data_IF_974111933488
#
_entry.id   IF_974111933488
#
_cell.length_a   1.000
_cell.length_b   1.000
_cell.length_c   1.000
_cell.angle_alpha   90.00
_cell.angle_beta   90.00
_cell.angle_gamma   90.00
#
_symmetry.space_group_name_H-M   'P 1'
#
loop_
_entity.id
_entity.type
_entity.pdbx_description
1 polymer ?
#
# COMPACT_ATOMS: atom_id res chain seq x y z
N UNK A 1 -18.40 43.34 -16.91
CA UNK A 1 -18.47 42.06 -16.67
C UNK A 1 -19.10 41.52 -15.71
N UNK A 2 -20.23 40.85 -16.33
CA UNK A 2 -20.79 39.53 -15.70
C UNK A 2 -19.93 38.71 -14.61
N UNK A 3 -20.11 38.00 -13.68
CA UNK A 3 -19.66 37.20 -13.09
C UNK A 3 -19.49 35.66 -13.97
N UNK A 4 -20.49 35.44 -14.97
CA UNK A 4 -20.21 34.53 -15.76
C UNK A 4 -19.29 34.72 -16.62
N UNK A 5 -18.99 35.64 -17.45
CA UNK A 5 -18.19 36.13 -18.11
C UNK A 5 -16.95 36.54 -17.81
N UNK A 6 -16.35 36.37 -16.52
CA UNK A 6 -15.34 36.58 -16.02
C UNK A 6 -14.64 34.78 -15.92
N UNK A 7 -16.04 33.85 -15.44
CA UNK A 7 -15.81 32.36 -15.05
C UNK A 7 -15.67 31.85 -16.74
N UNK A 8 -16.02 32.41 -17.64
CA UNK A 8 -15.88 31.90 -19.16
C UNK A 8 -14.70 32.11 -19.68
N UNK A 9 -13.98 33.13 -19.32
CA UNK A 9 -12.80 33.67 -19.72
C UNK A 9 -12.02 32.74 -18.93
N UNK A 10 -11.81 32.78 -17.51
CA UNK A 10 -10.85 32.01 -17.09
C UNK A 10 -11.01 30.57 -17.56
N UNK A 11 -11.99 30.35 -17.76
CA UNK A 11 -12.47 28.34 -18.37
C UNK A 11 -11.40 28.33 -19.50
N UNK A 12 -11.25 29.36 -20.56
CA UNK A 12 -10.68 29.59 -22.10
C UNK A 12 -9.39 29.43 -21.73
N UNK A 13 -9.01 30.21 -20.83
CA UNK A 13 -8.05 30.42 -20.32
C UNK A 13 -6.59 29.21 -19.90
N UNK A 14 -7.57 28.34 -18.90
CA UNK A 14 -7.25 27.23 -18.30
C UNK A 14 -7.19 26.32 -19.45
N UNK A 15 -8.27 25.71 -20.68
CA UNK A 15 -8.03 25.00 -21.71
C UNK A 15 -6.89 25.42 -22.40
N UNK A 16 -6.85 26.63 -22.72
CA UNK A 16 -5.49 26.72 -23.62
C UNK A 16 -3.96 26.28 -23.30
N UNK A 17 -4.03 26.22 -21.74
CA UNK A 17 -2.70 26.20 -20.59
C UNK A 17 -2.53 25.12 -20.88
N UNK A 18 -3.86 24.34 -20.52
CA UNK A 18 -3.67 22.74 -20.41
C UNK A 18 -3.53 22.29 -22.12
N UNK A 19 -4.00 22.89 -22.85
CA UNK A 19 -2.99 22.57 -24.24
C UNK A 19 -2.18 22.41 -24.27
N UNK A 20 -1.28 23.71 -24.09
CA UNK A 20 -0.11 24.45 -24.24
C UNK A 20 0.76 23.02 -23.72
N UNK A 21 0.73 22.31 -21.91
CA UNK A 21 1.32 21.78 -21.28
C UNK A 21 1.01 20.35 -21.82
N UNK A 22 0.51 19.81 -22.64
CA UNK A 22 0.19 19.01 -23.71
C UNK A 22 0.73 18.64 -24.08
N UNK A 23 1.24 19.74 -25.00
CA UNK A 23 1.78 19.94 -26.48
C UNK A 23 3.39 19.53 -25.99
N UNK A 24 4.10 20.46 -24.71
CA UNK A 24 5.24 20.35 -24.41
C UNK A 24 5.07 18.75 -23.61
N UNK A 25 4.72 18.46 -22.88
CA UNK A 25 4.98 17.18 -22.51
C UNK A 25 5.02 15.75 -23.85
N UNK A 26 4.40 15.69 -24.72
CA UNK A 26 4.72 15.39 -25.71
C UNK A 26 5.87 15.38 -26.27
N UNK A 27 6.26 16.77 -26.63
CA UNK A 27 7.43 16.94 -26.98
C UNK A 27 8.59 16.25 -26.44
N UNK A 28 9.01 16.42 -25.12
CA UNK A 28 9.74 16.11 -23.77
C UNK A 28 9.97 14.33 -23.59
N UNK A 29 8.32 13.45 -24.22
CA UNK A 29 8.29 12.37 -23.98
C UNK A 29 8.99 11.72 -24.88
N UNK A 30 8.50 12.65 -26.10
CA UNK A 30 9.09 12.09 -28.13
C UNK A 30 11.09 12.04 -27.59
N UNK A 31 11.22 12.86 -27.10
CA UNK A 31 12.89 13.16 -26.41
C UNK A 31 13.09 12.29 -25.67
N UNK A 32 12.76 11.83 -25.13
CA UNK A 32 12.86 10.54 -23.80
C UNK A 32 12.84 8.89 -24.00
N UNK A 33 11.91 8.81 -25.25
CA UNK A 33 11.35 7.66 -26.09
C UNK A 33 10.20 6.70 -25.72
N UNK A 34 8.95 7.62 -25.35
CA UNK A 34 7.73 7.04 -24.68
C UNK A 34 6.94 6.97 -25.71
N UNK A 35 6.12 6.13 -25.89
CA UNK A 35 5.27 5.92 -26.89
C UNK A 35 4.21 6.68 -26.43
N UNK A 36 2.94 7.12 -27.14
CA UNK A 36 1.91 8.35 -26.57
C UNK A 36 0.57 7.00 -26.37
N UNK A 37 0.09 7.50 -25.66
CA UNK A 37 -1.46 7.40 -25.39
C UNK A 37 -1.75 8.27 -24.50
N UNK A 38 -3.09 8.69 -25.43
CA UNK A 38 -3.68 9.75 -24.85
C UNK A 38 -4.51 9.55 -23.68
N UNK A 39 -4.60 10.16 -22.69
CA UNK A 39 -5.59 10.59 -21.56
C UNK A 39 -7.21 10.51 -21.64
N UNK A 40 -7.88 9.77 -21.79
CA UNK A 40 -9.27 9.29 -22.00
C UNK A 40 -9.89 10.56 -20.82
N UNK A 41 -10.68 11.39 -21.82
CA UNK A 41 -11.25 12.50 -21.12
C UNK A 41 -12.53 11.94 -20.00
N UNK A 42 -12.70 12.81 -19.03
CA UNK A 42 -14.05 13.43 -18.05
C UNK A 42 -15.08 12.22 -18.36
N UNK A 43 -15.53 12.21 -16.66
CA UNK A 43 -16.58 11.34 -15.79
C UNK A 43 -17.91 11.49 -16.79
N UNK A 44 -18.16 12.65 -17.79
CA UNK A 44 -19.78 12.82 -17.72
C UNK A 44 -20.33 11.87 -19.36
N UNK A 45 -19.68 12.03 -20.06
CA UNK A 45 -19.75 11.34 -21.13
C UNK A 45 -19.71 10.69 -22.21
N UNK A 46 -20.17 9.08 -22.08
CA UNK A 46 -19.72 7.75 -23.11
C UNK A 46 -21.16 7.05 -22.81
N UNK A 47 -21.85 7.45 -24.02
CA UNK A 47 -22.91 6.15 -24.70
C UNK A 47 -22.06 5.26 -25.04
N UNK A 48 -23.15 4.39 -25.87
CA UNK A 48 -22.86 3.32 -26.32
C UNK A 48 -22.34 3.05 -27.43
N UNK A 49 -21.25 2.36 -27.57
CA UNK A 49 -21.39 1.01 -28.99
C UNK A 49 -20.46 0.09 -28.75
N UNK A 50 -20.58 -1.02 -29.39
CA UNK A 50 -19.97 -2.62 -28.97
C UNK A 50 -19.29 -2.69 -30.37
N UNK A 51 -18.10 -4.04 -29.80
CA UNK A 51 -17.47 -5.01 -30.84
C UNK A 51 -16.07 -4.86 -31.06
N UNK A 52 -15.09 -5.40 -31.76
CA UNK A 52 -15.11 -6.92 -31.96
C UNK A 52 -13.82 -7.69 -31.37
N UNK A 53 -13.83 -8.78 -31.32
CA UNK A 53 -12.83 -9.74 -30.92
C UNK A 53 -11.68 -10.05 -31.90
N UNK A 54 -10.52 -10.42 -31.91
CA UNK A 54 -9.59 -10.92 -32.84
C UNK A 54 -8.78 -11.86 -31.82
N UNK A 55 -8.44 -13.37 -32.12
CA UNK A 55 -8.07 -14.52 -32.02
C UNK A 55 -7.16 -15.02 -32.44
N UNK A 56 -5.73 -14.96 -31.84
CA UNK A 56 -4.30 -15.80 -32.34
C UNK A 56 -3.67 -15.71 -31.05
N UNK A 57 -3.01 -16.26 -30.64
CA UNK A 57 -2.97 -18.33 -30.75
C UNK A 57 -1.25 -18.28 -30.71
N UNK A 58 -0.61 -18.43 -29.43
CA UNK A 58 0.45 -19.36 -29.54
C UNK A 58 1.07 -19.50 -28.16
N UNK A 59 1.15 -21.05 -27.95
CA UNK A 59 1.54 -21.88 -27.03
C UNK A 59 2.92 -21.73 -27.02
N UNK A 60 4.05 -21.60 -25.40
CA UNK A 60 4.89 -22.09 -25.64
C UNK A 60 5.40 -22.55 -24.06
N UNK A 61 5.99 -23.74 -24.09
CA UNK A 61 6.05 -24.29 -22.63
C UNK A 61 7.29 -24.85 -22.13
N UNK A 62 7.90 -24.22 -20.78
CA UNK A 62 9.35 -24.43 -20.10
C UNK A 62 9.28 -24.65 -19.04
N UNK A 63 9.64 -26.10 -18.57
CA UNK A 63 9.65 -26.37 -17.21
C UNK A 63 11.06 -26.27 -16.17
N UNK A 64 10.33 -26.55 -14.83
CA UNK A 64 11.14 -26.82 -13.99
C UNK A 64 12.36 -26.12 -13.62
N UNK A 65 12.47 -25.64 -11.91
CA UNK A 65 13.52 -26.43 -10.96
C UNK A 65 12.78 -25.50 -9.60
N UNK A 66 12.37 -26.16 -8.20
CA UNK A 66 12.84 -26.70 -7.69
C UNK A 66 13.41 -26.37 -6.09
N UNK A 67 12.28 -26.26 -5.82
CA UNK A 67 12.90 -25.95 -3.98
C UNK A 67 11.63 -26.10 -3.09
N UNK A 68 12.05 -26.38 -1.52
CA UNK A 68 10.89 -26.79 -0.82
C UNK A 68 9.76 -25.67 -0.51
N UNK A 69 8.77 -25.36 -1.05
CA UNK A 69 7.50 -24.67 -0.48
C UNK A 69 6.77 -25.24 0.36
N UNK A 70 6.60 -24.37 1.44
CA UNK A 70 5.75 -24.80 2.08
C UNK A 70 3.97 -24.64 1.73
N UNK A 71 3.80 -25.58 1.18
CA UNK A 71 2.39 -25.12 -0.04
C UNK A 71 1.41 -24.58 0.74
N UNK A 72 0.89 -23.45 -0.01
CA UNK A 72 0.00 -22.80 0.43
C UNK A 72 -1.27 -24.06 0.13
N UNK A 73 -2.78 -24.03 0.05
CA UNK A 73 -3.59 -25.18 -0.10
C UNK A 73 -3.86 -24.86 -0.97
N UNK A 74 -3.66 -25.90 -2.13
CA UNK A 74 -4.00 -25.70 -4.14
C UNK A 74 -4.87 -25.34 -4.71
N UNK A 75 -6.20 -26.06 -3.84
CA UNK A 75 -7.56 -26.40 -4.13
C UNK A 75 -8.23 -25.33 -4.32
N UNK A 76 -8.61 -24.67 -5.71
CA UNK A 76 -9.06 -23.71 -6.06
C UNK A 76 -10.58 -23.49 -5.16
N UNK A 77 -11.20 -22.15 -5.53
CA UNK A 77 -12.27 -22.18 -4.36
C UNK A 77 -13.51 -22.71 -4.98
N UNK A 78 -13.58 -22.75 -6.72
CA UNK A 78 -14.89 -23.07 -7.63
C UNK A 78 -13.90 -22.77 -8.32
N UNK A 79 -15.02 -23.51 -9.71
CA UNK A 79 -15.04 -22.89 -11.27
C UNK A 79 -15.51 -21.88 -11.73
N UNK A 80 -15.44 -20.95 -10.94
CA UNK A 80 -16.13 -19.58 -11.75
C UNK A 80 -15.40 -18.62 -12.75
N UNK A 81 -16.16 -18.07 -13.74
CA UNK A 81 -15.29 -17.27 -14.66
C UNK A 81 -16.50 -16.05 -15.31
N UNK A 82 -16.44 -16.03 -16.29
CA UNK A 82 -17.19 -14.43 -17.09
C UNK A 82 -18.36 -14.72 -17.31
N UNK A 83 -18.11 -16.32 -17.72
CA UNK A 83 -19.38 -16.79 -18.14
C UNK A 83 -20.90 -17.52 -17.16
N UNK A 84 -19.93 -17.38 -15.82
CA UNK A 84 -20.69 -18.30 -14.50
C UNK A 84 -22.14 -16.91 -14.13
N UNK A 85 -22.90 -17.64 -13.81
CA UNK A 85 -24.01 -17.14 -13.03
C UNK A 85 -23.60 -15.77 -11.96
N UNK A 86 -24.96 -14.95 -12.18
CA UNK A 86 -24.55 -14.12 -11.15
C UNK A 86 -24.46 -14.00 -9.49
N UNK A 87 -25.08 -15.58 -9.55
CA UNK A 87 -25.11 -15.92 -7.74
C UNK A 87 -23.70 -16.77 -7.74
N UNK A 88 -22.91 -17.47 -8.59
CA UNK A 88 -21.95 -17.95 -7.99
C UNK A 88 -20.46 -16.79 -8.19
N UNK A 89 -21.01 -15.96 -8.90
CA UNK A 89 -19.75 -14.98 -8.86
C UNK A 89 -20.20 -14.13 -7.63
N UNK A 90 -21.07 -13.76 -6.74
CA UNK A 90 -21.31 -13.07 -5.66
C UNK A 90 -20.90 -14.21 -4.91
N UNK A 91 -21.06 -15.62 -4.49
CA UNK A 91 -20.49 -16.54 -3.68
C UNK A 91 -19.09 -16.32 -3.96
N UNK A 92 -18.57 -17.16 -4.91
CA UNK A 92 -16.72 -16.32 -4.71
C UNK A 92 -16.31 -14.66 -4.51
N UNK A 93 -17.02 -14.07 -4.65
CA UNK A 93 -16.75 -12.11 -3.95
C UNK A 93 -16.72 -12.38 -2.49
N UNK A 94 -17.62 -13.60 -1.93
CA UNK A 94 -18.52 -13.37 -0.39
C UNK A 94 -17.30 -14.39 0.34
N UNK A 95 -16.83 -15.14 -0.60
CA UNK A 95 -15.00 -16.29 0.35
C UNK A 95 -13.84 -15.27 0.12
N UNK A 96 -13.93 -14.54 -0.88
CA UNK A 96 -12.57 -14.04 -0.83
C UNK A 96 -12.56 -12.38 -0.05
N UNK A 97 -13.63 -11.55 0.13
CA UNK A 97 -14.24 -9.97 0.25
C UNK A 97 -14.63 -10.18 1.68
N UNK A 98 -14.13 -11.12 2.57
CA UNK A 98 -15.17 -11.07 3.84
C UNK A 98 -14.83 -10.03 4.86
N UNK A 99 -15.85 -9.55 5.26
CA UNK A 99 -15.87 -8.69 6.87
C UNK A 99 -17.11 -8.58 7.89
N UNK A 100 -17.34 -7.61 8.49
CA UNK A 100 -18.82 -7.86 8.88
C UNK A 100 -19.60 -7.80 7.89
N UNK A 101 -20.40 -8.92 8.78
CA UNK A 101 -22.09 -9.02 7.72
C UNK A 101 -22.97 -8.39 8.29
N UNK A 102 -22.97 -8.08 9.33
CA UNK A 102 -23.66 -7.27 10.46
C UNK A 102 -24.36 -5.46 9.90
N UNK A 103 -22.85 -5.27 9.12
CA UNK A 103 -22.57 -3.68 8.77
C UNK A 103 -21.67 -3.28 7.17
N UNK A 104 -22.24 -2.39 6.26
CA UNK A 104 -21.13 -2.74 5.39
C UNK A 104 -21.26 -1.09 5.25
N UNK A 105 -20.15 -0.23 4.43
CA UNK A 105 -20.04 1.23 3.87
C UNK A 105 -20.62 1.34 2.73
N UNK A 106 -21.33 2.61 2.43
CA UNK A 106 -21.70 2.89 1.68
C UNK A 106 -21.16 4.18 0.87
N UNK A 107 -20.60 4.31 -0.28
CA UNK A 107 -19.89 5.71 -1.07
C UNK A 107 -21.25 6.78 -1.42
N UNK A 108 -21.07 7.76 -0.87
CA UNK A 108 -22.16 8.47 -1.29
C UNK A 108 -21.20 9.78 -1.79
N UNK A 109 -21.56 10.31 -2.77
CA UNK A 109 -21.41 11.93 -3.21
C UNK A 109 -22.61 13.03 -3.00
N UNK A 110 -22.35 13.97 -2.37
CA UNK A 110 -23.06 14.88 -2.01
C UNK A 110 -22.79 16.30 -3.66
N UNK A 111 -23.69 16.35 -4.60
CA UNK A 111 -23.47 16.95 -5.33
C UNK A 111 -23.94 18.40 -4.74
N UNK A 112 -24.49 19.30 -3.86
CA UNK A 112 -24.38 20.34 -3.31
C UNK A 112 -23.31 20.79 -3.11
N UNK A 113 -22.29 20.20 -2.21
CA UNK A 113 -21.22 20.42 -1.72
C UNK A 113 -19.80 19.43 -1.72
N UNK A 114 -19.72 18.81 -3.18
CA UNK A 114 -18.88 18.08 -3.59
C UNK A 114 -18.19 17.31 -2.76
N UNK A 115 -19.00 16.87 -1.65
CA UNK A 115 -18.47 15.65 -0.66
C UNK A 115 -18.40 14.18 -1.19
N UNK A 116 -17.46 13.70 -1.07
CA UNK A 116 -17.12 12.44 -1.27
C UNK A 116 -17.00 12.00 -0.01
N UNK A 117 -17.72 10.67 0.50
CA UNK A 117 -17.55 10.19 1.70
C UNK A 117 -18.21 8.67 1.94
N UNK A 118 -17.05 7.67 2.26
CA UNK A 118 -17.97 6.52 2.85
C UNK A 118 -18.30 6.74 4.18
N UNK A 119 -20.15 6.30 4.50
CA UNK A 119 -20.82 5.95 5.41
C UNK A 119 -21.38 4.28 5.89
N UNK A 120 -21.58 3.88 6.67
CA UNK A 120 -22.42 3.10 7.78
C UNK A 120 -23.43 2.99 7.06
N UNK A 121 -23.79 2.13 6.28
CA UNK A 121 -25.07 1.94 5.86
C UNK A 121 -26.45 1.38 7.01
N UNK A 122 -27.17 2.12 6.78
CA UNK A 122 -28.15 1.97 7.88
C UNK A 122 -29.49 3.13 7.60
N UNK A 123 -30.78 2.20 8.47
CA UNK A 123 -31.81 2.50 7.68
C UNK A 123 -32.41 4.22 8.10
N UNK A 124 -31.59 5.23 8.62
CA UNK A 124 -32.12 6.17 8.32
C UNK A 124 -30.35 7.27 8.71
N UNK A 125 -29.75 7.19 7.17
CA UNK A 125 -28.69 8.26 7.32
C UNK A 125 -28.54 9.49 7.89
N UNK A 126 -29.57 10.18 8.24
CA UNK A 126 -29.43 11.13 8.82
C UNK A 126 -29.12 10.96 10.23
N UNK A 127 -29.73 9.96 10.90
CA UNK A 127 -29.57 10.00 12.27
C UNK A 127 -27.99 9.48 12.58
N UNK A 128 -27.00 9.30 11.50
CA UNK A 128 -25.90 9.12 12.24
C UNK A 128 -25.24 10.60 12.11
N UNK A 129 -26.34 11.81 11.83
CA UNK A 129 -25.34 12.98 12.39
C UNK A 129 -25.25 13.34 13.68
N UNK A 130 -26.93 13.00 14.03
CA UNK A 130 -27.15 13.01 15.62
C UNK A 130 -26.30 11.88 16.57
N UNK A 131 -25.55 10.91 16.52
CA UNK A 131 -24.72 10.52 16.93
C UNK A 131 -24.39 9.04 17.31
N UNK A 132 -25.72 8.64 16.50
CA UNK A 132 -25.22 6.74 16.40
C UNK A 132 -27.22 6.33 15.48
N UNK A 133 -26.69 5.64 14.66
CA UNK A 133 -28.06 5.09 14.31
C UNK A 133 -28.78 4.10 14.79
N UNK A 134 -29.92 3.96 14.79
CA UNK A 134 -31.07 3.16 15.73
C UNK A 134 -30.22 1.49 14.78
N UNK A 135 -30.24 1.35 13.96
CA UNK A 135 -29.69 0.17 12.95
C UNK A 135 -29.24 0.13 11.97
N UNK A 136 -28.05 -0.28 12.10
CA UNK A 136 -26.94 -0.70 10.59
C UNK A 136 -27.91 -2.14 10.17
N UNK A 137 -27.46 -1.98 8.73
CA UNK A 137 -27.68 -2.58 7.45
C UNK A 137 -27.18 -4.06 7.20
N UNK A 138 -27.06 -5.14 7.07
CA UNK A 138 -26.17 -6.20 6.88
C UNK A 138 -25.68 -6.13 5.36
N UNK A 139 -24.98 -6.81 4.95
CA UNK A 139 -24.50 -7.24 4.14
C UNK A 139 -25.09 -8.58 3.14
N UNK A 140 -25.71 -8.23 2.21
CA UNK A 140 -26.51 -9.13 1.50
C UNK A 140 -26.21 -9.34 0.11
N UNK A 141 -26.71 -10.81 -0.43
CA UNK A 141 -26.53 -10.83 -1.52
C UNK A 141 -26.49 -9.82 -2.30
N UNK A 142 -27.99 -9.02 -2.57
CA UNK A 142 -28.48 -7.89 -3.23
C UNK A 142 -27.48 -6.78 -3.40
N UNK A 143 -26.61 -6.73 -2.01
CA UNK A 143 -26.19 -5.67 -1.70
C UNK A 143 -24.90 -5.45 -2.70
N UNK A 144 -24.20 -6.97 -2.80
CA UNK A 144 -23.14 -7.11 -3.85
C UNK A 144 -23.49 -6.44 -4.91
N UNK A 145 -24.92 -7.60 -5.69
CA UNK A 145 -24.97 -7.63 -6.75
C UNK A 145 -25.08 -5.67 -7.08
N UNK A 146 -25.85 -5.26 -6.37
CA UNK A 146 -25.96 -3.48 -6.28
C UNK A 146 -24.55 -3.30 -6.81
N UNK A 147 -23.16 -3.14 -6.22
CA UNK A 147 -22.07 -2.86 -6.42
C UNK A 147 -21.57 -3.69 -7.55
N UNK A 148 -21.61 -4.51 -7.72
CA UNK A 148 -20.94 -5.49 -8.91
C UNK A 148 -21.73 -4.88 -10.41
N UNK A 149 -22.99 -4.69 -10.10
CA UNK A 149 -23.88 -4.49 -11.28
C UNK A 149 -23.77 -2.54 -11.52
N UNK A 150 -22.87 -2.13 -10.55
CA UNK A 150 -22.52 -0.06 -10.79
C UNK A 150 -23.75 0.50 -9.99
N UNK A 151 -24.88 -0.19 -9.53
CA UNK A 151 -25.99 0.52 -8.49
C UNK A 151 -25.22 1.17 -7.59
N UNK A 152 -24.23 0.17 -6.74
CA UNK A 152 -23.82 0.95 -5.57
C UNK A 152 -22.26 1.13 -5.74
N UNK A 153 -21.30 1.72 -4.51
CA UNK A 153 -20.23 1.38 -4.31
C UNK A 153 -20.12 1.16 -2.85
N UNK A 154 -19.74 0.16 -2.29
CA UNK A 154 -19.64 -0.41 -0.73
C UNK A 154 -18.22 -0.55 -0.55
N UNK A 155 -17.89 -0.81 0.51
CA UNK A 155 -17.26 -0.96 0.93
C UNK A 155 -17.29 -2.06 2.53
N UNK A 156 -16.51 -2.81 2.84
CA UNK A 156 -16.58 -3.59 4.02
C UNK A 156 -15.71 -3.32 5.76
N UNK A 157 -16.22 -3.33 6.65
CA UNK A 157 -15.33 -3.22 7.45
C UNK A 157 -14.67 -4.95 8.09
N UNK A 158 -13.05 -4.94 7.76
CA UNK A 158 -12.38 -6.33 7.50
C UNK A 158 -12.38 -7.04 9.39
N UNK A 159 -12.23 -6.12 10.01
CA UNK A 159 -11.83 -5.93 11.59
C UNK A 159 -13.37 -6.76 11.92
N UNK A 160 -13.30 -8.23 12.77
CA UNK A 160 -14.50 -8.72 13.24
C UNK A 160 -14.69 -8.40 14.70
N UNK A 161 -15.53 -9.05 15.41
CA UNK A 161 -15.47 -8.82 17.05
C UNK A 161 -14.91 -9.75 17.93
N UNK A 162 -14.20 -10.70 17.37
CA UNK A 162 -13.41 -11.28 17.48
C UNK A 162 -11.67 -10.82 17.78
N UNK A 163 -11.64 -9.56 17.22
CA UNK A 163 -10.39 -9.12 16.96
C UNK A 163 -9.69 -10.08 15.86
N UNK A 164 -10.52 -10.40 14.71
CA UNK A 164 -9.79 -11.62 13.82
C UNK A 164 -10.25 -10.76 12.43
N UNK A 165 -9.42 -11.35 11.63
CA UNK A 165 -9.68 -10.61 10.35
C UNK A 165 -9.41 -11.84 8.88
N UNK A 166 -10.39 -11.95 7.77
CA UNK A 166 -10.07 -12.86 6.85
C UNK A 166 -8.90 -12.28 5.61
N UNK A 167 -8.67 -11.37 5.68
CA UNK A 167 -7.59 -10.93 4.81
C UNK A 167 -6.64 -9.55 5.78
N UNK A 168 -5.61 -9.43 4.99
CA UNK A 168 -5.07 -8.04 5.03
C UNK A 168 -4.52 -7.03 3.57
N UNK A 169 -4.69 -6.29 3.46
CA UNK A 169 -4.75 -5.54 2.33
C UNK A 169 -3.86 -4.45 3.02
N UNK A 170 -3.05 -4.13 1.80
CA UNK A 170 -1.53 -3.04 1.94
C UNK A 170 -1.79 -2.03 0.66
N UNK A 171 -2.67 -0.85 1.67
CA UNK A 171 -2.69 0.67 0.74
C UNK A 171 -1.31 0.92 0.25
N UNK A 172 -1.64 0.97 -1.15
CA UNK A 172 -0.46 2.05 -2.09
C UNK A 172 -0.91 3.47 -2.54
N UNK A 173 -0.71 4.67 -2.84
CA UNK A 173 -1.33 5.91 -2.90
C UNK A 173 -0.34 6.48 -3.79
N UNK A 174 -0.67 7.48 -5.07
CA UNK A 174 0.35 8.32 -5.15
C UNK A 174 1.35 7.77 -6.67
N UNK A 175 2.06 8.78 -6.43
CA UNK A 175 3.31 8.94 -7.64
C UNK A 175 4.12 7.14 -7.04
N UNK A 176 4.19 6.39 -8.11
CA UNK A 176 4.96 5.25 -8.02
C UNK A 176 4.43 4.06 -7.32
N UNK A 177 2.95 4.26 -7.15
CA UNK A 177 2.43 3.32 -6.69
C UNK A 177 2.68 1.62 -7.31
N UNK A 178 2.62 1.90 -8.63
CA UNK A 178 2.87 0.34 -9.19
C UNK A 178 4.15 -0.25 -8.49
N UNK A 179 5.42 0.80 -8.98
CA UNK A 179 6.77 -0.06 -8.45
C UNK A 179 6.92 -0.40 -6.89
N UNK A 180 5.91 0.09 -6.36
CA UNK A 180 6.05 -0.09 -4.49
C UNK A 180 5.16 -1.09 -4.52
N UNK A 181 4.09 -1.11 -5.15
CA UNK A 181 3.14 -2.85 -5.02
C UNK A 181 3.19 -3.61 -5.34
N UNK A 182 4.35 -3.79 -7.05
CA UNK A 182 5.21 -4.97 -7.26
C UNK A 182 5.92 -5.42 -6.26
N UNK A 183 7.00 -4.24 -5.94
CA UNK A 183 7.77 -4.88 -5.30
C UNK A 183 7.81 -5.86 -3.84
N UNK A 184 6.58 -4.78 -3.19
CA UNK A 184 5.78 -5.48 -2.14
C UNK A 184 5.28 -7.13 -2.24
N UNK A 185 4.45 -7.10 -3.75
CA UNK A 185 4.31 -8.57 -4.31
C UNK A 185 5.42 -9.55 -4.09
N UNK A 186 6.55 -9.01 -4.86
CA UNK A 186 7.57 -9.49 -5.50
C UNK A 186 8.36 -9.99 -3.84
N UNK A 187 8.81 -9.21 -2.83
CA UNK A 187 8.95 -9.70 -1.47
C UNK A 187 7.96 -10.87 -1.22
N UNK A 188 6.68 -10.63 -0.63
CA UNK A 188 5.18 -11.92 -0.51
C UNK A 188 5.60 -13.15 -1.36
N UNK A 189 6.12 -13.01 -2.68
CA UNK A 189 5.89 -14.44 -3.45
C UNK A 189 7.21 -14.82 -2.74
N UNK A 190 8.86 -14.27 -2.81
CA UNK A 190 10.25 -14.84 -2.75
C UNK A 190 9.87 -15.57 -0.82
N UNK A 191 8.67 -14.74 0.18
CA UNK A 191 8.52 -15.50 1.27
C UNK A 191 7.11 -16.56 1.12
N UNK A 192 6.61 -17.03 -0.52
CA UNK A 192 5.60 -18.25 -0.27
C UNK A 192 4.46 -17.54 0.38
N UNK A 193 4.28 -16.27 0.48
CA UNK A 193 2.94 -15.56 1.04
C UNK A 193 2.11 -15.26 -0.44
N UNK A 194 1.20 -15.51 -0.83
CA UNK A 194 0.14 -15.22 -1.98
C UNK A 194 -0.34 -13.90 -1.76
N UNK A 195 0.29 -13.10 -3.02
CA UNK A 195 -0.26 -11.66 -2.52
C UNK A 195 -0.82 -11.31 -4.18
N UNK A 196 -2.12 -10.90 -3.60
CA UNK A 196 -3.13 -10.41 -5.16
C UNK A 196 -2.82 -8.44 -5.67
N UNK A 197 -2.46 -8.02 -6.40
CA UNK A 197 -2.72 -6.67 -6.91
C UNK A 197 -4.12 -6.33 -7.67
N UNK A 198 -4.77 -5.21 -6.41
CA UNK A 198 -6.07 -4.19 -7.37
C UNK A 198 -5.51 -3.30 -7.55
N UNK A 199 -5.85 -2.27 -8.62
CA UNK A 199 -5.81 -1.11 -9.19
C UNK A 199 -6.78 -0.59 -8.18
N UNK A 200 -6.65 0.41 -7.62
CA UNK A 200 -7.47 0.89 -6.76
C UNK A 200 -8.96 2.18 -7.58
N UNK A 201 -9.72 2.09 -6.95
CA UNK A 201 -11.45 2.96 -7.43
C UNK A 201 -10.97 4.21 -8.18
N UNK A 202 -9.71 4.70 -7.61
CA UNK A 202 -9.07 6.58 -8.47
C UNK A 202 -8.49 5.79 -9.80
N UNK A 203 -7.67 5.02 -9.71
CA UNK A 203 -6.75 4.37 -10.86
C UNK A 203 -5.03 4.92 -10.47
N UNK A 204 -5.24 6.07 -9.07
CA UNK A 204 -3.91 6.42 -8.98
C UNK A 204 -3.31 5.64 -7.54
N UNK A 205 -3.27 4.14 -7.60
CA UNK A 205 -3.29 3.93 -6.59
C UNK A 205 -4.15 2.08 -6.64
N UNK A 206 -3.50 1.24 -5.51
CA UNK A 206 -3.62 -0.06 -5.82
C UNK A 206 -3.58 -0.81 -4.27
N UNK A 207 -4.42 -1.83 -4.21
CA UNK A 207 -4.68 -2.72 -2.76
C UNK A 207 -3.39 -4.24 -3.36
N UNK A 208 -3.36 -4.41 -2.23
CA UNK A 208 -1.97 -5.76 -2.15
C UNK A 208 -2.95 -6.82 -1.50
N UNK A 209 -3.44 -7.80 -1.85
CA UNK A 209 -4.61 -8.23 -1.19
C UNK A 209 -3.58 -9.46 -0.58
N UNK A 210 -3.90 -10.30 0.69
CA UNK A 210 -3.41 -11.29 0.95
C UNK A 210 -4.70 -12.06 1.80
N UNK A 211 -5.11 -13.08 1.35
CA UNK A 211 -6.49 -13.81 1.75
C UNK A 211 -5.94 -14.88 2.70
N UNK A 212 -6.73 -15.53 3.68
CA UNK A 212 -6.64 -16.04 4.97
C UNK A 212 -7.57 -17.23 4.40
N UNK A 213 -7.31 -18.97 4.92
CA UNK A 213 -8.34 -19.79 4.67
C UNK A 213 -9.58 -20.13 5.76
N UNK A 214 -9.23 -19.53 6.46
CA UNK A 214 -9.69 -19.27 8.39
C UNK A 214 -9.99 -17.86 8.88
N UNK A 215 -10.68 -17.41 9.87
CA UNK A 215 -9.96 -16.53 10.22
C UNK A 215 -8.77 -16.18 10.99
N UNK A 216 -8.01 -15.18 10.97
CA UNK A 216 -6.84 -15.33 11.86
C UNK A 216 -6.85 -13.75 12.59
N UNK A 217 -5.96 -13.66 13.97
CA UNK A 217 -6.20 -12.85 14.70
C UNK A 217 -5.48 -11.18 13.58
N UNK A 218 -6.11 -10.19 14.15
CA UNK A 218 -5.55 -9.20 12.70
C UNK A 218 -3.89 -8.49 13.19
N UNK A 219 -3.78 -9.08 14.81
CA UNK A 219 -2.49 -8.64 15.03
C UNK A 219 -1.34 -9.76 14.37
N UNK A 220 -1.89 -11.16 13.88
CA UNK A 220 -0.68 -11.72 13.61
C UNK A 220 -0.96 -11.46 11.97
N UNK A 221 -1.54 -11.26 11.08
CA UNK A 221 -2.14 -10.55 9.93
C UNK A 221 -1.32 -9.20 9.70
N UNK A 222 -1.27 -8.33 10.84
CA UNK A 222 -0.80 -6.56 10.89
C UNK A 222 0.88 -7.19 10.94
N UNK A 223 1.32 -7.95 11.95
CA UNK A 223 2.74 -8.44 12.08
C UNK A 223 3.37 -8.87 10.61
N UNK A 224 2.65 -10.03 10.15
CA UNK A 224 3.55 -10.30 8.88
C UNK A 224 3.40 -9.52 7.83
N UNK A 225 2.03 -8.13 7.47
CA UNK A 225 2.26 -7.28 6.58
C UNK A 225 3.59 -6.54 6.82
N UNK A 226 3.48 -5.96 8.09
CA UNK A 226 4.78 -4.78 8.70
C UNK A 226 6.28 -5.92 8.49
N UNK A 227 6.35 -6.76 8.49
CA UNK A 227 7.58 -7.52 8.03
C UNK A 227 7.93 -7.35 6.94
N UNK A 228 7.20 -8.15 5.80
CA UNK A 228 7.34 -8.00 4.34
C UNK A 228 7.31 -6.46 3.86
N UNK A 229 6.54 -5.02 4.65
CA UNK A 229 6.93 -4.46 3.96
C UNK A 229 8.26 -3.47 4.18
N UNK A 230 8.60 -4.22 5.89
CA UNK A 230 10.48 -3.86 5.73
C UNK A 230 11.54 -4.55 4.81
N UNK A 231 11.36 -6.01 4.68
CA UNK A 231 11.82 -6.27 3.75
C UNK A 231 11.76 -5.93 2.54
N UNK A 232 10.98 -5.40 2.13
CA UNK A 232 10.39 -4.62 0.70
C UNK A 232 11.01 -3.18 0.61
N UNK A 233 11.20 -2.59 1.93
CA UNK A 233 12.07 -0.95 2.17
C UNK A 233 13.62 -1.34 2.16
N UNK A 234 13.84 -2.89 2.64
CA UNK A 234 15.63 -2.87 2.63
C UNK A 234 15.66 -3.49 1.04
N UNK A 235 15.09 -4.26 0.32
CA UNK A 235 15.60 -4.71 -1.15
C UNK A 235 15.49 -3.22 -1.89
N UNK A 236 14.45 -2.63 -1.86
CA UNK A 236 14.49 -1.15 -2.93
C UNK A 236 14.20 -0.09 -2.29
N UNK A 237 14.75 0.30 -1.46
CA UNK A 237 15.24 1.90 -1.07
C UNK A 237 15.63 2.97 -1.76
N UNK A 238 15.89 2.82 -3.14
CA UNK A 238 15.14 3.89 -3.76
C UNK A 238 13.88 4.53 -3.79
N UNK A 239 13.40 3.89 -3.01
CA UNK A 239 11.76 3.85 -2.84
C UNK A 239 11.95 4.32 -1.33
N UNK A 240 11.61 5.26 -0.86
CA UNK A 240 10.48 5.55 0.43
C UNK A 240 9.60 5.18 -0.12
N UNK A 241 8.89 3.95 0.54
CA UNK A 241 7.57 3.59 0.01
C UNK A 241 6.36 4.59 0.25
N UNK A 242 6.57 5.88 -0.17
CA UNK A 242 5.78 7.48 -0.03
C UNK A 242 4.19 6.96 -0.44
N UNK A 243 4.53 6.02 -1.88
CA UNK A 243 3.12 5.70 -1.67
C UNK A 243 2.09 4.49 -0.87
N UNK A 244 3.35 3.38 0.01
CA UNK A 244 2.71 2.87 0.83
C UNK A 244 1.68 3.91 2.23
N UNK A 245 0.47 3.83 2.09
CA UNK A 245 -0.72 4.39 3.29
C UNK A 245 -0.73 4.15 4.53
N UNK A 246 -1.26 2.79 4.26
CA UNK A 246 -1.74 1.85 5.54
C UNK A 246 -2.29 0.45 5.41
N UNK A 247 -2.26 -0.67 5.86
CA UNK A 247 -3.02 -1.86 6.14
C UNK A 247 -4.19 -2.12 6.73
N UNK A 248 -4.95 -2.83 6.14
CA UNK A 248 -6.49 -2.92 6.13
C UNK A 248 -6.51 -4.29 6.95
N UNK A 249 -6.90 -5.13 8.10
CA UNK A 249 -7.91 -3.90 9.00
C UNK A 249 -6.63 -2.79 9.47
N UNK A 250 -6.52 -1.31 9.85
CA UNK A 250 -6.00 -0.38 10.70
C UNK A 250 -5.75 -0.99 12.06
N UNK A 251 -6.10 -1.39 12.33
CA UNK A 251 -6.31 -1.83 13.88
C UNK A 251 -5.98 -3.34 14.23
N UNK A 252 -5.29 -3.75 15.62
CA UNK A 252 -5.11 -4.77 15.49
C UNK A 252 -6.26 -5.32 16.44
N UNK A 253 -7.08 -4.66 17.35
CA UNK A 253 -8.25 -4.97 18.29
C UNK A 253 -9.32 -3.75 17.87
N UNK A 254 -10.49 -4.41 18.05
CA UNK A 254 -11.87 -3.28 17.59
C UNK A 254 -11.95 -2.40 19.14
N UNK A 255 -12.18 -1.22 18.54
CA UNK A 255 -12.31 -0.09 19.39
C UNK A 255 -13.49 -0.05 20.00
N UNK A 256 -14.11 -0.13 21.19
CA UNK A 256 -15.23 0.09 22.16
C UNK A 256 -16.20 1.03 21.13
N UNK A 257 -17.44 0.03 21.22
CA UNK A 257 -18.41 0.77 20.44
C UNK A 257 -18.48 1.01 19.02
N UNK A 258 -17.33 0.46 17.98
CA UNK A 258 -16.76 0.94 16.83
C UNK A 258 -16.98 -0.40 15.91
N UNK A 259 -17.00 -0.18 14.62
CA UNK A 259 -16.68 -1.54 13.81
C UNK A 259 -15.35 -1.23 13.10
N UNK A 260 -13.95 -0.99 13.73
CA UNK A 260 -12.87 -0.42 12.63
C UNK A 260 -12.94 0.09 11.20
N UNK A 261 -12.17 0.70 10.56
CA UNK A 261 -12.17 1.09 9.60
C UNK A 261 -12.02 0.45 8.21
N UNK A 262 -13.12 0.98 6.93
CA UNK A 262 -13.62 0.26 6.31
C UNK A 262 -12.49 0.32 4.99
N UNK A 263 -12.58 -0.73 4.39
CA UNK A 263 -12.15 -0.64 2.74
C UNK A 263 -13.36 -0.88 1.97
N UNK A 264 -12.71 0.21 1.06
CA UNK A 264 -14.08 -0.37 -0.48
C UNK A 264 -13.39 -1.68 -1.15
N UNK A 265 -14.81 -2.02 -2.06
CA UNK A 265 -14.57 -3.17 -2.13
C UNK A 265 -14.17 -2.96 -3.67
N UNK A 266 -13.94 -4.08 -4.52
CA UNK A 266 -13.12 -4.07 -6.03
C UNK A 266 -14.53 -4.67 -6.89
N UNK A 267 -13.86 -4.63 -7.89
CA UNK A 267 -15.25 -4.75 -8.95
C UNK A 267 -16.45 -3.93 -9.26
N UNK A 268 -16.28 -3.18 -9.02
CA UNK A 268 -17.28 -1.95 -8.88
C UNK A 268 -17.92 -1.96 -10.26
N UNK A 269 -19.13 -2.24 -11.42
CA UNK A 269 -18.83 -2.29 -12.58
C UNK A 269 -18.87 -0.91 -13.51
N UNK A 270 -19.08 0.30 -13.01
CA UNK A 270 -18.75 1.70 -13.77
C UNK A 270 -17.19 1.71 -13.84
N UNK A 271 -16.65 1.86 -12.64
CA UNK A 271 -14.72 1.51 -12.19
C UNK A 271 -14.14 0.71 -13.09
N UNK A 272 -14.78 -0.41 -13.64
CA UNK A 272 -14.20 -1.55 -14.16
C UNK A 272 -14.32 -0.86 -15.72
N UNK A 273 -15.36 -0.30 -16.11
CA UNK A 273 -15.44 0.23 -17.51
C UNK A 273 -14.08 1.24 -17.78
N UNK A 274 -13.64 1.71 -16.47
CA UNK A 274 -12.17 2.72 -16.41
C UNK A 274 -10.86 1.93 -16.70
N UNK A 275 -11.25 0.93 -16.58
CA UNK A 275 -10.04 -0.15 -15.78
C UNK A 275 -9.48 -0.02 -14.58
N UNK A 276 -10.11 0.40 -13.77
CA UNK A 276 -9.95 0.65 -12.32
C UNK A 276 -10.65 -0.30 -11.67
N UNK A 277 -10.65 -0.86 -10.63
CA UNK A 277 -10.82 -1.70 -9.20
C UNK A 277 -11.05 -3.40 -9.72
N UNK A 278 -10.08 -3.55 -10.73
CA UNK A 278 -9.48 -4.28 -11.47
C UNK A 278 -8.23 -4.98 -10.96
N UNK A 279 -8.23 -6.54 -10.61
CA UNK A 279 -6.79 -6.77 -10.39
C UNK A 279 -5.95 -7.02 -11.29
N UNK A 280 -5.00 -7.03 -11.30
CA UNK A 280 -3.87 -6.98 -12.39
C UNK A 280 -2.81 -7.78 -12.41
N UNK A 281 -1.76 -8.35 -13.70
CA UNK A 281 -0.96 -8.75 -13.80
C UNK A 281 0.32 -8.64 -13.55
N UNK A 282 0.63 -8.81 -12.39
CA UNK A 282 2.50 -8.51 -12.17
C UNK A 282 3.55 -9.02 -13.21
N UNK A 283 3.14 -10.00 -13.86
CA UNK A 283 4.45 -10.38 -14.65
C UNK A 283 4.71 -9.14 -16.22
N UNK A 284 3.92 -8.34 -16.32
CA UNK A 284 3.50 -7.66 -17.29
C UNK A 284 4.31 -6.23 -16.70
N UNK A 285 4.94 -5.32 -17.50
CA UNK A 285 5.64 -3.62 -17.32
C UNK A 285 4.22 -2.75 -17.07
N UNK A 286 3.26 -3.48 -17.31
CA UNK A 286 2.44 -2.19 -17.99
C UNK A 286 1.02 -2.34 -17.07
N UNK A 287 1.22 -3.45 -16.17
CA UNK A 287 0.11 -4.04 -15.15
C UNK A 287 -1.14 -3.90 -16.09
N UNK A 288 -1.52 -4.75 -16.78
CA UNK A 288 -2.37 -4.94 -17.28
C UNK A 288 -3.55 -5.48 -16.41
N UNK A 289 -5.02 -5.56 -16.47
CA UNK A 289 -5.81 -6.24 -15.66
C UNK A 289 -5.52 -7.69 -16.20
N UNK A 290 -6.10 -8.69 -15.73
CA UNK A 290 -6.36 -9.70 -15.84
C UNK A 290 -7.75 -10.46 -16.91
N UNK A 291 -7.49 -10.67 -18.02
CA UNK A 291 -8.63 -10.93 -18.81
C UNK A 291 -10.30 -11.27 -18.73
N UNK A 292 -9.76 -12.63 -17.24
CA UNK A 292 -11.07 -12.72 -16.85
C UNK A 292 -11.07 -12.63 -15.51
N UNK A 293 -11.59 -11.65 -14.71
CA UNK A 293 -11.60 -10.94 -13.34
C UNK A 293 -11.82 -12.30 -12.64
N UNK A 294 -12.95 -12.97 -12.95
CA UNK A 294 -13.68 -14.40 -12.36
C UNK A 294 -12.63 -15.26 -12.51
N UNK A 295 -12.38 -15.87 -13.46
CA UNK A 295 -11.23 -17.06 -13.41
C UNK A 295 -9.82 -16.75 -12.65
N UNK A 296 -9.68 -15.44 -12.94
CA UNK A 296 -8.72 -15.21 -11.75
C UNK A 296 -9.01 -15.31 -10.23
N UNK A 297 -9.95 -14.86 -9.77
CA UNK A 297 -10.41 -14.76 -8.34
C UNK A 297 -10.29 -15.97 -7.89
N UNK A 298 -11.21 -17.49 -9.03
CA UNK A 298 -11.38 -18.41 -8.34
C UNK A 298 -10.08 -19.31 -8.03
N UNK A 299 -9.03 -18.15 -8.54
CA UNK A 299 -7.54 -19.32 -8.86
C UNK A 299 -7.05 -18.79 -7.38
N UNK A 300 -7.56 -18.48 -6.55
CA UNK A 300 -7.01 -17.45 -5.19
C UNK A 300 -6.17 -18.34 -3.96
N UNK A 301 -4.95 -18.37 -4.31
CA UNK A 301 -4.39 -19.32 -3.38
C UNK A 301 -4.77 -18.24 -1.86
N UNK A 302 -4.79 -19.08 -0.63
CA UNK A 302 -4.69 -18.71 0.78
C UNK A 302 -4.12 -18.77 1.47
N UNK A 303 -3.54 -18.17 2.68
CA UNK A 303 -2.72 -18.53 3.90
C UNK A 303 -3.60 -19.25 4.80
N UNK A 304 -2.84 -20.56 5.10
CA UNK A 304 -4.02 -20.91 6.65
C UNK A 304 -3.62 -20.11 7.90
N UNK A 305 -4.49 -20.31 8.84
CA UNK A 305 -3.35 -19.73 9.94
C UNK A 305 -2.11 -20.74 10.38
N UNK A 306 -2.02 -21.66 10.34
CA UNK A 306 -0.69 -22.52 10.50
C UNK A 306 0.44 -21.71 9.76
N UNK A 307 0.29 -21.42 8.03
CA UNK A 307 1.10 -20.88 7.38
C UNK A 307 1.72 -19.53 7.91
N UNK A 308 0.18 -18.62 8.50
CA UNK A 308 0.24 -17.00 8.69
C UNK A 308 1.51 -17.46 9.64
N UNK A 309 1.35 -18.37 10.84
CA UNK A 309 2.29 -18.07 12.04
C UNK A 309 3.81 -19.01 11.35
N UNK A 310 3.75 -20.20 10.80
CA UNK A 310 4.67 -20.25 10.95
C UNK A 310 5.97 -19.33 9.69
N UNK A 311 5.54 -18.06 8.84
CA UNK A 311 5.82 -17.28 8.20
C UNK A 311 6.48 -16.40 9.24
N UNK A 312 5.53 -16.13 10.79
CA UNK A 312 5.85 -15.41 11.43
C UNK A 312 7.36 -15.82 12.28
N UNK A 313 7.89 -16.92 11.95
CA UNK A 313 8.62 -17.61 12.81
C UNK A 313 9.78 -17.36 11.82
N UNK A 314 9.62 -17.39 10.64
CA UNK A 314 11.13 -17.28 9.60
C UNK A 314 11.01 -15.93 9.45
N UNK A 315 9.95 -15.15 9.07
CA UNK A 315 10.44 -13.41 8.93
C UNK A 315 10.94 -12.85 10.21
N UNK A 316 11.72 -12.28 10.41
CA UNK A 316 12.04 -11.52 12.09
C UNK A 316 11.36 -10.22 11.96
N UNK A 317 10.61 -10.12 13.34
CA UNK A 317 10.42 -8.96 13.73
C UNK A 317 11.34 -7.69 13.46
N UNK A 318 10.47 -6.37 12.98
CA UNK A 318 10.59 -5.38 13.13
C UNK A 318 11.80 -4.96 14.65
N UNK A 319 12.61 -4.31 14.14
CA UNK A 319 13.53 -3.97 15.63
C UNK A 319 13.85 -2.17 15.17
N UNK A 320 13.80 -1.59 15.82
CA UNK A 320 13.80 -0.36 16.12
C UNK A 320 14.31 0.50 17.12
N UNK A 321 15.30 1.55 16.71
CA UNK A 321 15.95 2.67 17.99
C UNK A 321 17.49 2.31 17.86
N UNK A 322 17.99 2.71 18.90
CA UNK A 322 19.43 2.91 19.01
C UNK A 322 19.76 1.35 19.34
N UNK A 323 21.04 0.64 18.95
CA UNK A 323 21.29 -0.61 18.99
C UNK A 323 20.71 -1.23 18.47
N UNK A 324 19.60 -0.69 17.19
CA UNK A 324 19.31 -1.85 16.47
C UNK A 324 20.16 -1.84 15.24
N UNK A 325 20.78 -3.23 15.30
CA UNK A 325 21.64 -3.70 13.55
C UNK A 325 20.74 -4.36 12.83
N UNK A 326 19.86 -3.62 11.47
CA UNK A 326 19.42 -4.18 10.44
C UNK A 326 19.86 -5.42 10.00
N UNK A 327 19.77 -6.44 9.94
CA UNK A 327 19.77 -7.61 9.83
C UNK A 327 19.39 -7.41 8.11
N UNK A 328 20.51 -7.60 6.86
CA UNK A 328 19.95 -7.60 5.80
C UNK A 328 20.52 -8.71 4.78
N UNK A 329 19.99 -9.71 4.09
CA UNK A 329 20.08 -11.20 3.49
C UNK A 329 21.51 -11.01 2.73
N UNK A 330 22.59 -11.79 2.89
CA UNK A 330 23.59 -11.90 1.89
C UNK A 330 23.03 -11.87 0.76
N UNK A 331 22.11 -12.12 0.07
CA UNK A 331 22.01 -12.10 -1.26
C UNK A 331 21.38 -10.46 -2.03
N UNK A 332 20.98 -9.81 -1.15
CA UNK A 332 21.55 -8.61 -1.30
C UNK A 332 22.43 -7.79 -1.14
N UNK A 333 23.27 -8.13 -0.02
CA UNK A 333 24.71 -7.27 0.11
C UNK A 333 25.29 -7.62 -1.33
N UNK A 334 25.47 -8.75 -1.66
CA UNK A 334 25.57 -8.98 -2.93
C UNK A 334 25.47 -8.57 -4.18
N UNK A 335 24.22 -8.15 -4.42
CA UNK A 335 23.83 -7.46 -5.69
C UNK A 335 23.81 -6.08 -5.48
N UNK A 336 24.20 -5.16 -4.08
CA UNK A 336 24.16 -4.00 -4.00
C UNK A 336 25.32 -3.92 -3.01
N UNK A 337 26.71 -4.14 -3.02
CA UNK A 337 27.74 -3.92 -2.55
C UNK A 337 27.71 -2.51 -1.54
N UNK A 338 28.26 -2.30 -0.68
CA UNK A 338 28.39 -1.48 0.37
C UNK A 338 29.36 -0.50 -0.23
N UNK A 339 29.82 0.93 -0.28
CA UNK A 339 30.58 1.49 -0.56
C UNK A 339 31.99 1.50 0.36
N UNK A 340 32.98 1.64 -0.18
CA UNK A 340 34.13 1.44 0.64
C UNK A 340 34.22 2.39 1.86
N UNK A 341 34.01 3.66 1.49
CA UNK A 341 33.95 4.54 2.65
C UNK A 341 32.39 5.37 2.41
N UNK A 342 32.07 6.19 3.59
CA UNK A 342 30.82 6.70 3.94
C UNK A 342 31.10 7.99 4.36
N UNK A 343 31.03 9.15 3.41
CA UNK A 343 30.91 10.75 3.80
C UNK A 343 29.92 11.15 4.82
N UNK A 344 30.40 11.69 5.85
CA UNK A 344 29.30 12.38 6.94
C UNK A 344 30.45 13.25 7.56
N UNK A 345 29.40 14.33 7.88
CA UNK A 345 30.02 15.46 8.12
C UNK A 345 29.20 15.67 9.90
N UNK A 346 29.25 15.65 11.21
CA UNK A 346 29.21 16.28 12.50
C UNK A 346 29.23 17.75 12.47
N UNK A 347 28.05 18.31 12.66
CA UNK A 347 27.84 19.53 12.88
C UNK A 347 26.56 19.79 13.98
N UNK A 348 25.44 20.39 13.82
CA UNK A 348 24.27 20.35 14.93
C UNK A 348 23.81 19.00 14.55
N UNK A 349 23.91 18.73 12.99
CA UNK A 349 23.54 17.24 13.15
C UNK A 349 24.57 16.14 12.80
N UNK A 350 24.12 15.01 12.90
CA UNK A 350 25.17 14.10 12.20
C UNK A 350 24.53 13.70 10.56
N UNK A 351 25.62 14.22 9.82
CA UNK A 351 25.02 14.36 8.18
C UNK A 351 25.40 13.33 7.19
N UNK A 352 24.37 12.27 7.06
CA UNK A 352 25.68 11.43 5.74
C UNK A 352 25.23 11.67 4.52
N UNK A 353 26.04 11.81 3.58
CA UNK A 353 26.02 11.45 2.25
C UNK A 353 25.46 10.41 1.46
N UNK A 354 23.87 10.52 0.67
CA UNK A 354 23.08 9.41 -0.39
C UNK A 354 24.13 8.95 -1.18
N UNK A 355 24.80 9.66 -1.79
CA UNK A 355 25.47 9.32 -2.99
C UNK A 355 26.38 7.60 -2.83
N UNK A 356 26.18 6.76 -3.63
CA UNK A 356 26.79 5.69 -4.00
C UNK A 356 26.14 4.59 -2.26
N UNK A 357 25.50 4.94 -1.47
CA UNK A 357 25.25 4.19 -0.43
C UNK A 357 23.69 3.58 -1.09
N UNK A 358 24.03 2.06 -0.84
CA UNK A 358 23.20 1.20 -1.48
C UNK A 358 21.59 1.45 -0.36
N UNK A 359 20.46 1.27 -0.76
CA UNK A 359 18.80 1.51 -0.65
C UNK A 359 19.50 0.53 0.71
N UNK A 360 19.87 -1.40 1.14
CA UNK A 360 19.18 -1.40 2.45
C UNK A 360 20.23 -0.76 3.50
N UNK A 361 21.52 -0.09 3.31
CA UNK A 361 22.31 0.43 4.05
C UNK A 361 21.57 1.51 4.74
N UNK A 362 21.31 2.65 3.36
CA UNK A 362 20.59 3.58 3.75
C UNK A 362 19.28 3.39 5.08
N UNK A 363 18.36 2.71 4.46
CA UNK A 363 17.72 1.99 5.58
C UNK A 363 17.96 1.73 7.00
N UNK A 364 19.22 0.99 7.05
CA UNK A 364 20.19 0.66 8.20
C UNK A 364 20.53 1.88 9.38
N UNK A 365 20.91 3.23 8.08
CA UNK A 365 21.28 3.81 8.98
C UNK A 365 20.40 4.98 9.26
N UNK A 366 19.16 4.61 8.79
CA UNK A 366 17.75 5.52 9.54
C UNK A 366 16.99 4.56 11.18
N UNK A 367 17.76 3.73 11.19
CA UNK A 367 16.63 2.92 12.27
C UNK A 367 17.10 3.21 13.66
N UNK A 368 18.66 3.49 14.27
CA UNK A 368 18.70 4.11 15.43
C UNK A 368 17.90 5.28 15.33
N UNK A 369 17.49 5.82 14.55
CA UNK A 369 16.64 7.35 14.63
C UNK A 369 15.55 7.13 14.16
N UNK A 370 14.52 5.99 14.87
CA UNK A 370 13.49 5.63 15.01
C UNK A 370 13.00 5.63 16.13
N UNK A 371 12.16 5.97 16.79
CA UNK A 371 11.97 5.85 18.22
C UNK A 371 10.23 5.15 18.06
N UNK A 372 10.11 3.89 18.85
CA UNK A 372 8.43 3.20 19.11
C UNK A 372 7.81 4.46 19.70
N UNK A 373 6.21 5.01 19.51
CA UNK A 373 5.92 5.65 19.86
C UNK A 373 5.02 5.14 20.99
N UNK A 374 5.02 5.73 22.48
CA UNK A 374 4.62 4.71 23.73
C UNK A 374 3.10 4.91 23.06
N UNK A 375 2.52 6.85 23.06
CA UNK A 375 1.18 6.85 23.09
C UNK A 375 0.12 5.62 22.10
N UNK A 376 1.31 5.49 20.85
CA UNK A 376 0.36 4.65 20.21
C UNK A 376 0.03 3.32 20.85
N UNK A 377 0.94 2.72 21.24
CA UNK A 377 0.46 0.95 21.97
C UNK A 377 -0.18 1.50 23.09
N UNK A 378 -0.46 2.59 24.26
CA UNK A 378 -1.25 2.50 24.77
C UNK A 378 -2.60 2.73 24.50
N UNK A 379 -2.44 3.48 23.21
CA UNK A 379 -3.78 3.89 22.81
C UNK A 379 -4.68 2.85 22.42
N UNK A 380 -3.75 1.54 21.52
CA UNK A 380 -3.76 0.43 21.50
C UNK A 380 -4.35 -0.56 22.28
N UNK A 381 -3.58 -0.41 23.24
CA UNK A 381 -3.77 -1.42 24.50
C UNK A 381 -5.41 -0.99 24.98
N UNK A 382 -5.74 0.16 25.07
CA UNK A 382 -7.11 0.89 25.70
C UNK A 382 -8.04 0.59 24.46
N UNK A 383 -8.01 0.28 23.31
CA UNK A 383 -8.65 -0.65 22.31
C UNK A 383 -9.23 1.11 21.86
N UNK A 384 -8.65 2.07 21.97
CA UNK A 384 -9.01 3.56 21.53
C UNK A 384 -8.79 3.70 20.26
N UNK A 385 -8.93 4.89 18.97
CA UNK A 385 -8.55 4.68 17.52
C UNK A 385 -6.84 5.60 17.60
N UNK A 386 -5.80 4.91 17.30
CA UNK A 386 -5.07 5.41 16.82
C UNK A 386 -4.95 6.15 15.27
N UNK A 387 -6.07 6.64 15.08
CA UNK A 387 -5.67 7.59 13.75
C UNK A 387 -4.98 9.12 13.83
N UNK A 388 -4.09 9.53 12.74
CA UNK A 388 -2.87 10.19 13.37
C UNK A 388 -2.07 9.81 13.97
N UNK A 389 -1.81 8.71 14.66
CA UNK A 389 -0.65 8.73 15.85
C UNK A 389 0.03 7.50 14.60
N UNK A 390 1.47 7.57 14.67
CA UNK A 390 2.07 6.74 14.22
C UNK A 390 2.78 5.49 15.03
N UNK A 391 3.30 4.78 14.98
CA UNK A 391 3.57 3.68 15.87
C UNK A 391 5.23 4.48 15.90
N UNK A 392 5.77 4.59 14.92
CA UNK A 392 7.24 5.37 15.11
C UNK A 392 7.28 6.71 15.22
N UNK A 393 8.32 7.33 15.55
CA UNK A 393 8.53 8.83 15.54
C UNK A 393 9.58 8.46 14.93
N UNK A 394 9.85 9.71 14.12
CA UNK A 394 10.98 9.70 13.12
C UNK A 394 12.03 10.52 13.63
N UNK A 395 13.17 10.53 14.36
CA UNK A 395 13.87 11.82 14.57
C UNK A 395 15.34 11.77 13.95
N UNK A 396 15.00 11.82 12.68
CA UNK A 396 16.03 12.12 11.61
C UNK A 396 15.37 13.18 10.43
N UNK A 397 15.73 13.63 9.46
CA UNK A 397 15.27 14.55 8.59
C UNK A 397 16.29 13.92 7.34
N UNK A 398 15.65 14.03 6.13
CA UNK A 398 15.88 13.92 5.07
C UNK A 398 16.09 15.08 3.25
N UNK A 399 17.28 15.47 2.95
CA UNK A 399 17.17 15.86 1.79
C UNK A 399 17.37 15.19 0.43
N UNK A 400 17.49 15.86 -0.82
CA UNK A 400 17.58 15.16 -1.80
C UNK A 400 19.02 14.38 -1.58
N UNK A 401 19.94 14.81 -0.72
CA UNK A 401 21.71 14.24 -0.98
C UNK A 401 21.80 13.45 0.46
N UNK A 402 21.30 13.94 1.71
CA UNK A 402 21.80 14.02 2.80
C UNK A 402 20.63 12.98 3.63
N UNK A 403 20.87 12.49 4.59
CA UNK A 403 20.26 12.14 5.83
C UNK A 403 20.54 12.96 7.29
N UNK A 404 19.74 13.51 8.37
CA UNK A 404 20.27 14.17 8.42
C UNK A 404 19.95 13.30 10.13
N UNK A 405 20.75 12.55 11.42
CA UNK A 405 20.37 12.26 12.27
C UNK A 405 20.48 12.86 13.18
N UNK A 406 20.56 12.18 14.58
CA UNK A 406 20.96 13.19 15.79
C UNK A 406 22.36 12.52 16.23
N UNK A 407 22.75 13.51 16.71
CA UNK A 407 24.43 13.29 16.95
C UNK A 407 24.27 12.08 17.94
N UNK A 408 23.96 11.73 18.86
CA UNK A 408 23.98 10.48 19.58
C UNK A 408 23.90 9.07 19.26
N UNK A 409 23.67 9.48 17.56
CA UNK A 409 23.65 8.22 16.24
C UNK A 409 24.88 7.91 16.25
N UNK A 410 25.98 8.67 16.14
CA UNK A 410 27.68 8.39 15.67
C UNK A 410 27.87 6.76 15.94
N UNK A 411 28.00 6.57 17.33
CA UNK A 411 28.45 4.83 17.38
C UNK A 411 27.72 4.22 16.46
N UNK A 412 26.02 4.07 16.46
CA UNK A 412 25.67 2.92 15.72
C UNK A 412 26.04 3.18 14.14
N UNK A 413 26.33 4.32 13.25
CA UNK A 413 26.54 4.24 12.41
C UNK A 413 28.09 3.83 11.78
N UNK A 414 29.10 3.73 13.05
CA UNK A 414 30.10 3.11 13.24
C UNK A 414 29.85 1.86 12.71
N UNK A 415 29.48 1.14 13.99
CA UNK A 415 28.46 -0.46 13.98
C UNK A 415 28.54 -0.78 12.66
N UNK A 416 27.50 0.18 12.34
CA UNK A 416 26.49 -0.18 10.87
C UNK A 416 27.46 -0.08 9.86
N UNK A 417 28.70 1.03 9.55
CA UNK A 417 29.36 1.13 8.03
C UNK A 417 30.39 -0.46 8.51
N UNK A 418 31.23 -0.30 10.08
CA UNK A 418 32.06 -1.68 9.97
C UNK A 418 31.11 -2.82 10.03
N UNK A 419 30.38 -3.22 9.75
CA UNK A 419 29.07 -4.76 9.19
C UNK A 419 28.81 -4.48 8.06
N UNK A 420 28.90 -3.19 7.13
CA UNK A 420 28.40 -2.89 5.65
C UNK A 420 30.13 -3.70 5.11
N UNK A 421 31.05 -3.72 5.89
CA UNK A 421 32.48 -3.54 5.38
C UNK A 421 32.98 -1.95 4.78
N UNK A 422 32.36 -0.86 5.09
CA UNK A 422 32.46 0.33 4.95
C UNK A 422 33.72 0.80 5.70
N UNK A 423 34.02 2.05 5.65
CA UNK A 423 35.11 2.97 6.64
C UNK A 423 34.19 4.59 6.68
N UNK A 424 34.18 5.01 7.74
CA UNK A 424 33.75 6.67 7.70
C UNK A 424 34.53 7.22 7.88
N UNK A 425 33.93 8.33 6.91
CA UNK A 425 34.99 9.15 6.90
C UNK A 425 34.30 11.03 7.25
N UNK A 426 34.50 11.22 8.57
CA UNK A 426 34.05 12.24 9.41
C UNK A 426 34.74 13.42 9.82
N UNK A 427 33.85 14.09 8.80
CA UNK A 427 34.17 15.88 9.38
C UNK A 427 33.84 16.43 10.20
N UNK A 428 34.41 16.52 11.41
CA UNK A 428 33.82 17.33 12.63
C UNK A 428 33.70 18.72 12.52
N UNK A 429 32.60 19.78 12.39
CA UNK A 429 32.75 20.84 12.27
C UNK A 429 32.00 21.93 13.24
N UNK A 430 31.84 21.03 14.49
CA UNK A 430 31.38 21.49 15.64
C UNK A 430 32.72 22.59 16.31
N UNK A 431 32.18 23.71 16.93
CA UNK A 431 33.12 24.67 17.54
C UNK A 431 33.86 24.20 18.48
N UNK A 432 35.23 24.27 18.80
CA UNK A 432 35.55 23.93 19.55
C UNK A 432 35.38 25.10 20.84
N UNK A 433 35.21 24.11 21.99
CA UNK A 433 34.97 24.60 23.28
C UNK A 433 35.91 25.27 23.86
N UNK A 434 35.58 26.57 24.05
CA UNK A 434 36.80 27.83 25.10
C UNK A 434 37.19 26.62 25.76
N UNK A 435 38.32 26.35 26.41
CA UNK A 435 38.45 25.69 27.71
C UNK A 435 37.99 26.74 29.20
N UNK A 436 37.23 25.69 29.78
CA UNK A 436 36.73 26.48 30.98
C UNK A 436 37.66 26.47 31.31
N UNK A 437 37.69 28.25 31.75
CA UNK A 437 38.43 29.07 32.81
C UNK A 437 38.61 28.13 34.24
N UNK A 438 39.11 27.09 34.63
CA UNK A 438 39.17 26.79 36.05
C UNK A 438 38.91 28.42 37.20
N UNK A 439 37.90 27.54 37.49
CA UNK A 439 36.96 28.72 38.71
C UNK A 439 38.37 28.86 39.84
N UNK A 440 38.42 29.95 40.31
CA UNK A 440 39.98 30.12 41.02
C UNK A 440 39.55 29.61 42.34
#
# INVERSE_FOLDING_TARGET
MDERGRIIHELEKARREIQSLRRENAELRKKVGMQVSEPKADYSQVEKTPARVDTSGDENKIRSHGGNELVASTAPLSCVDSNSSAQEKIELFRMLFRGREDVYAVFWFNERTGKREYMPACEDPWSLRKGKPKKYLPLTDEVIHSHLSGEKTIGVYPLLRDDTCWFLACDFDKAGWGLDALAFVNICKEHGVPAYLERSRSGNGAHVWIFFSAPVPATSARQLGVRLLKETMVVRAEIDLTSYDRFFPNQEFLPRGGFGNLIALPLQKKCRLLGNTEFLNPAGAELHPYPDQWAFLSQIRRLTPAQLEASLQIIPPVTVGPGSTGLTSPAIRRRHPAPKEIRCTLGATLSIEKSGIPSWLLFQVKQPALLHNPQFYERQKLRLSTWRIPSFIKCYEEDASHIHLPRGTLENLREIAKAAGSQLSLTDVRPTPCPSRALP
#
